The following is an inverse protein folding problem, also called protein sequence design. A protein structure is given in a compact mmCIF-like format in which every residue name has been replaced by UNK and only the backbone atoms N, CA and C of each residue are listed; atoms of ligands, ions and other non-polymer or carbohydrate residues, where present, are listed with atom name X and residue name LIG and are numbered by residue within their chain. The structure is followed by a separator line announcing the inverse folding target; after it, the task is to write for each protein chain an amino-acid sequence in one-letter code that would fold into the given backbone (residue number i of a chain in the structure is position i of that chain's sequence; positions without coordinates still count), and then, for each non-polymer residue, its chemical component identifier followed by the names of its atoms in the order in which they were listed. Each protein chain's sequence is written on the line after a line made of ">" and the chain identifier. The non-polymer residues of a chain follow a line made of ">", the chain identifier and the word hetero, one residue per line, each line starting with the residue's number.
data_IF_756482589752
#
_entry.id   IF_756482589752
#
_cell.length_a   1.000
_cell.length_b   1.000
_cell.length_c   1.000
_cell.angle_alpha   90.00
_cell.angle_beta   90.00
_cell.angle_gamma   90.00
#
_symmetry.space_group_name_H-M   'P 1'
#
loop_
_entity.id
_entity.type
_entity.pdbx_description
1 polymer ?
#
# COMPACT_ATOMS: atom_id res chain seq x y z
N UNK A 1 -10.68 -47.54 -36.95
CA UNK A 1 -9.49 -46.60 -37.17
C UNK A 1 -9.87 -45.08 -36.69
N UNK A 2 -9.72 -44.99 -35.75
CA UNK A 2 -10.23 -42.98 -35.52
C UNK A 2 -8.95 -42.32 -35.75
N UNK A 3 -9.93 -41.48 -36.76
CA UNK A 3 -9.38 -40.45 -37.41
C UNK A 3 -9.18 -39.34 -36.37
N UNK A 4 -7.79 -38.56 -36.11
CA UNK A 4 -8.03 -37.55 -35.19
C UNK A 4 -8.58 -36.00 -36.04
N UNK A 5 -9.00 -35.55 -35.38
CA UNK A 5 -9.65 -33.94 -36.14
C UNK A 5 -8.36 -33.35 -36.77
N UNK A 6 -7.93 -32.83 -37.86
CA UNK A 6 -6.91 -32.52 -38.72
C UNK A 6 -6.92 -31.05 -37.95
N UNK A 7 -5.49 -30.35 -36.85
CA UNK A 7 -5.66 -28.99 -36.77
C UNK A 7 -6.22 -28.25 -38.12
N UNK A 8 -6.90 -27.43 -38.41
CA UNK A 8 -7.21 -26.58 -39.12
C UNK A 8 -6.00 -25.46 -39.00
N UNK A 9 -5.58 -25.11 -40.29
CA UNK A 9 -3.80 -24.62 -40.24
C UNK A 9 -4.65 -23.16 -40.10
N UNK A 10 -4.63 -22.03 -39.27
CA UNK A 10 -4.94 -20.21 -39.53
C UNK A 10 -4.44 -20.23 -40.66
N UNK A 11 -5.45 -19.24 -41.13
CA UNK A 11 -5.07 -18.13 -41.99
C UNK A 11 -4.11 -17.17 -41.78
N UNK A 12 -3.48 -16.49 -43.17
CA UNK A 12 -2.33 -15.50 -42.28
C UNK A 12 -3.20 -14.92 -42.11
N UNK A 13 -3.93 -13.87 -42.17
CA UNK A 13 -4.87 -13.29 -41.45
C UNK A 13 -5.55 -13.61 -40.18
N UNK A 14 -5.95 -14.20 -39.40
CA UNK A 14 -5.95 -15.04 -38.26
C UNK A 14 -4.51 -15.43 -37.57
N UNK A 15 -3.70 -15.87 -38.65
CA UNK A 15 -1.95 -15.63 -37.68
C UNK A 15 -1.16 -13.96 -37.29
N UNK A 16 -1.52 -13.20 -38.24
CA UNK A 16 -1.55 -11.65 -37.73
C UNK A 16 -2.37 -11.29 -36.59
N UNK A 17 -3.69 -11.72 -36.46
CA UNK A 17 -4.82 -11.45 -35.27
C UNK A 17 -4.36 -11.70 -34.30
N UNK A 18 -4.08 -13.42 -34.14
CA UNK A 18 -3.19 -13.77 -32.90
C UNK A 18 -2.31 -13.14 -32.58
N UNK A 19 -0.84 -12.78 -33.34
CA UNK A 19 0.04 -11.62 -33.02
C UNK A 19 -0.31 -11.11 -32.21
N UNK A 20 -0.97 -9.80 -32.76
CA UNK A 20 -1.25 -8.97 -32.35
C UNK A 20 -1.73 -8.77 -31.36
N UNK A 21 -2.87 -9.47 -30.81
CA UNK A 21 -3.46 -10.31 -29.63
C UNK A 21 -2.25 -10.67 -28.38
N UNK A 22 -2.05 -11.81 -29.22
CA UNK A 22 -0.50 -11.95 -27.94
C UNK A 22 0.04 -11.02 -27.71
N UNK A 23 0.64 -9.62 -28.39
CA UNK A 23 1.47 -8.82 -28.42
C UNK A 23 0.55 -7.97 -27.30
N UNK A 24 -0.60 -7.62 -27.40
CA UNK A 24 -1.58 -6.85 -26.61
C UNK A 24 -1.66 -7.72 -25.12
N UNK A 25 -1.57 -9.10 -25.61
CA UNK A 25 -1.93 -9.54 -23.80
C UNK A 25 -0.28 -9.28 -22.60
N UNK A 26 0.84 -9.24 -23.63
CA UNK A 26 2.06 -8.95 -23.15
C UNK A 26 1.93 -7.32 -22.77
N UNK A 27 2.23 -6.92 -23.26
CA UNK A 27 1.72 -5.59 -22.62
C UNK A 27 0.79 -5.43 -21.54
N UNK A 28 -0.19 -5.22 -21.05
CA UNK A 28 -0.85 -5.93 -20.13
C UNK A 28 -0.65 -6.34 -19.17
N UNK A 29 0.18 -7.32 -19.20
CA UNK A 29 0.91 -8.18 -17.97
C UNK A 29 1.23 -7.43 -16.97
N UNK A 30 2.15 -6.10 -16.80
CA UNK A 30 2.32 -5.58 -15.71
C UNK A 30 1.00 -5.03 -14.85
N UNK A 31 0.55 -4.45 -16.09
CA UNK A 31 -1.08 -3.60 -15.00
C UNK A 31 -1.71 -4.52 -14.53
N UNK A 32 -1.99 -5.52 -15.11
CA UNK A 32 -2.65 -7.12 -14.47
C UNK A 32 -1.91 -7.42 -13.20
N UNK A 33 -0.73 -7.86 -13.28
CA UNK A 33 0.06 -7.78 -12.14
C UNK A 33 0.16 -6.62 -10.87
N UNK A 34 0.08 -5.76 -11.42
CA UNK A 34 -0.34 -4.71 -10.40
C UNK A 34 -1.70 -4.46 -9.43
N UNK A 35 -2.66 -4.74 -10.26
CA UNK A 35 -3.71 -4.82 -10.10
C UNK A 35 -3.97 -5.87 -9.28
N UNK A 36 -3.72 -7.27 -9.31
CA UNK A 36 -3.55 -8.21 -8.73
C UNK A 36 -2.87 -8.03 -7.33
N UNK A 37 -1.69 -7.17 -7.41
CA UNK A 37 -1.05 -6.83 -6.28
C UNK A 37 -1.74 -6.35 -5.06
N UNK A 38 -2.57 -5.12 -6.01
CA UNK A 38 -3.61 -4.07 -4.73
C UNK A 38 -4.96 -4.98 -4.55
N UNK A 39 -5.43 -5.71 -5.31
CA UNK A 39 -6.25 -6.45 -4.75
C UNK A 39 -6.57 -7.46 -3.94
N UNK A 40 -4.80 -8.38 -4.11
CA UNK A 40 -4.47 -9.42 -3.17
C UNK A 40 -4.56 -8.68 -1.39
N UNK A 41 -3.84 -7.62 -1.51
CA UNK A 41 -3.57 -6.62 -0.37
C UNK A 41 -5.02 -6.53 0.59
N UNK A 42 -6.35 -6.09 -0.80
CA UNK A 42 -7.39 -5.80 0.09
C UNK A 42 -8.04 -7.24 0.24
N UNK A 43 -7.94 -8.13 -0.17
CA UNK A 43 -8.53 -8.97 0.10
C UNK A 43 -7.94 -9.79 1.33
N UNK A 44 -6.25 -9.97 1.78
CA UNK A 44 -6.04 -10.39 2.70
C UNK A 44 -6.64 -9.52 3.88
N UNK A 45 -6.68 -8.05 3.51
CA UNK A 45 -6.96 -7.27 4.88
C UNK A 45 -8.61 -7.37 5.16
N UNK A 46 -9.36 -8.08 3.90
CA UNK A 46 -10.94 -8.22 4.96
C UNK A 46 -10.91 -9.47 5.17
N UNK A 47 -10.52 -10.86 4.54
CA UNK A 47 -10.23 -11.94 5.37
C UNK A 47 -9.64 -11.91 6.81
N UNK A 48 -8.89 -10.69 6.69
CA UNK A 48 -7.58 -10.68 7.78
C UNK A 48 -8.09 -10.53 9.21
N UNK A 49 -9.67 -9.38 8.98
CA UNK A 49 -9.88 -8.74 10.18
C UNK A 49 -10.65 -9.67 11.14
N UNK A 50 -10.43 -10.00 12.05
CA UNK A 50 -10.77 -10.96 13.24
C UNK A 50 -11.58 -10.10 14.35
N UNK A 51 -12.48 -10.11 14.81
CA UNK A 51 -13.12 -9.50 16.31
C UNK A 51 -11.91 -9.67 17.26
N UNK A 52 -10.74 -11.08 17.25
CA UNK A 52 -9.96 -10.52 18.66
C UNK A 52 -8.83 -10.67 17.68
N UNK A 53 -8.29 -9.60 16.74
CA UNK A 53 -7.03 -9.54 16.17
C UNK A 53 -7.37 -8.07 15.76
N UNK A 54 -8.10 -7.26 16.27
CA UNK A 54 -8.51 -5.74 16.15
C UNK A 54 -7.63 -5.04 16.81
N UNK A 55 -7.17 -3.79 16.90
CA UNK A 55 -6.35 -3.17 16.84
C UNK A 55 -6.49 -2.60 18.66
N UNK A 56 -7.78 -2.82 19.22
CA UNK A 56 -7.59 -2.72 20.85
C UNK A 56 -6.68 -4.07 21.08
N UNK A 57 -6.72 -4.65 20.63
CA UNK A 57 -6.14 -5.86 21.23
C UNK A 57 -4.37 -6.12 21.22
N UNK A 58 -3.68 -4.61 20.27
CA UNK A 58 -2.65 -4.58 20.29
C UNK A 58 -1.83 -4.09 21.48
N UNK A 59 -0.80 -4.83 22.36
CA UNK A 59 -0.23 -4.21 23.63
C UNK A 59 0.24 -2.67 22.98
N UNK A 60 1.02 -2.41 22.04
CA UNK A 60 1.63 -1.16 21.47
C UNK A 60 0.02 -0.34 21.69
N UNK A 61 -1.13 -0.54 21.08
CA UNK A 61 -1.93 0.36 21.21
C UNK A 61 -2.95 0.47 22.58
N UNK A 62 -2.74 -0.13 23.53
CA UNK A 62 -2.79 -0.47 24.79
C UNK A 62 -2.07 0.41 25.77
N UNK A 63 -0.58 0.52 25.41
CA UNK A 63 0.57 0.88 25.88
C UNK A 63 0.17 2.95 25.40
N UNK A 64 -0.11 2.90 24.30
CA UNK A 64 0.03 4.09 23.75
C UNK A 64 -0.33 5.18 24.13
N UNK A 65 -0.15 5.93 24.69
CA UNK A 65 -0.18 7.94 25.20
C UNK A 65 0.98 8.54 24.70
N UNK A 66 -0.19 9.85 24.71
CA UNK A 66 0.51 10.97 24.22
C UNK A 66 0.04 12.44 25.02
N UNK A 67 0.87 12.98 25.13
CA UNK A 67 0.77 14.30 25.82
C UNK A 67 0.90 15.48 24.71
N UNK A 68 -0.59 15.79 24.15
CA UNK A 68 -0.32 17.12 23.45
C UNK A 68 -0.25 18.30 23.43
N UNK A 69 0.42 19.24 23.40
CA UNK A 69 0.21 21.03 23.59
C UNK A 69 -1.01 20.91 22.42
N UNK A 70 -1.13 22.61 23.14
CA UNK A 70 -2.49 22.92 22.02
C UNK A 70 -2.11 23.46 20.53
N UNK A 71 -0.49 23.57 20.41
CA UNK A 71 0.21 24.04 18.70
C UNK A 71 0.14 22.23 18.23
N UNK A 72 0.69 21.29 19.12
CA UNK A 72 0.58 20.07 18.60
C UNK A 72 -1.21 19.65 18.07
N UNK A 73 -1.70 19.93 18.73
CA UNK A 73 -3.34 19.69 18.78
C UNK A 73 -3.84 20.63 16.74
N UNK A 74 -3.28 21.53 17.33
CA UNK A 74 -3.57 22.55 15.90
C UNK A 74 -2.26 21.61 14.65
N UNK A 75 -1.30 21.35 14.55
CA UNK A 75 -0.90 20.84 13.86
C UNK A 75 -1.41 19.46 13.16
N UNK A 76 -1.58 18.66 14.56
CA UNK A 76 -2.51 17.14 14.01
C UNK A 76 -3.24 17.52 12.94
N UNK A 77 -4.81 18.37 13.72
CA UNK A 77 -5.56 18.72 12.94
C UNK A 77 -5.60 19.27 11.46
N UNK A 78 -4.78 19.79 11.40
CA UNK A 78 -4.04 20.22 9.55
C UNK A 78 -3.69 18.98 9.08
N UNK A 79 -2.84 17.93 9.41
CA UNK A 79 -2.46 16.71 8.94
C UNK A 79 -3.87 15.66 8.66
N UNK A 80 -4.90 16.01 9.51
CA UNK A 80 -6.10 14.80 9.42
C UNK A 80 -6.95 15.55 8.19
N UNK A 81 -7.04 16.75 8.14
CA UNK A 81 -7.72 17.72 7.37
C UNK A 81 -7.21 17.18 6.15
N UNK A 82 -5.91 17.67 5.86
CA UNK A 82 -5.10 16.99 4.54
C UNK A 82 -5.43 15.28 3.97
N UNK A 83 -5.34 14.64 5.51
CA UNK A 83 -5.82 13.47 5.01
C UNK A 83 -7.36 12.86 4.50
N UNK A 84 -8.27 13.95 5.48
CA UNK A 84 -9.89 13.62 4.61
C UNK A 84 -9.92 14.19 3.25
N UNK A 85 -9.82 15.44 3.03
CA UNK A 85 -9.88 15.93 1.76
C UNK A 85 -9.25 15.21 1.16
N UNK A 86 -8.56 14.45 1.04
CA UNK A 86 -7.43 13.95 0.30
C UNK A 86 -8.29 12.68 -0.02
N UNK A 87 -8.66 12.03 0.81
CA UNK A 87 -9.55 10.60 0.57
C UNK A 87 -11.04 11.03 -0.15
N UNK A 88 -11.27 12.21 0.88
CA UNK A 88 -12.61 12.71 0.05
C UNK A 88 -12.72 12.24 -1.98
N UNK A 89 -11.91 13.24 -2.15
CA UNK A 89 -11.29 13.32 -3.66
C UNK A 89 -11.39 11.95 -4.01
N UNK A 90 -10.92 11.25 -3.58
CA UNK A 90 -10.27 9.78 -4.02
C UNK A 90 -11.69 8.84 -3.72
N UNK A 91 -12.02 9.35 -2.95
CA UNK A 91 -13.74 8.03 -3.00
C UNK A 91 -14.73 9.04 -4.28
N UNK A 92 -14.62 10.13 -4.52
CA UNK A 92 -15.41 10.84 -5.38
C UNK A 92 -15.09 10.48 -6.68
N UNK A 93 -13.92 10.01 -7.01
CA UNK A 93 -13.46 9.82 -8.06
C UNK A 93 -13.67 8.34 -8.20
N UNK A 94 -13.68 7.56 -7.53
CA UNK A 94 -14.38 5.74 -7.33
C UNK A 94 -16.03 5.72 -7.81
N UNK A 95 -16.34 6.66 -7.29
CA UNK A 95 -18.18 6.52 -7.14
C UNK A 95 -18.36 7.14 -8.82
N UNK A 96 -17.79 8.28 -9.03
CA UNK A 96 -18.28 9.19 -10.34
C UNK A 96 -17.81 8.88 -11.69
N UNK A 97 -16.93 7.41 -11.89
CA UNK A 97 -16.41 7.69 -13.12
C UNK A 97 -16.89 5.97 -13.91
N UNK A 98 -17.52 6.45 -15.32
CA UNK A 98 -17.58 5.60 -16.04
C UNK A 98 -16.19 4.37 -16.29
N UNK A 99 -15.87 3.12 -17.22
CA UNK A 99 -14.42 2.55 -17.46
C UNK A 99 -12.94 3.43 -17.84
N UNK A 100 -13.69 4.30 -18.88
CA UNK A 100 -12.60 5.69 -19.71
C UNK A 100 -12.01 6.51 -18.67
N UNK A 101 -13.36 7.05 -18.00
CA UNK A 101 -12.85 7.90 -16.50
C UNK A 101 -11.97 7.21 -15.83
N UNK A 102 -12.55 6.14 -15.19
CA UNK A 102 -11.61 5.40 -13.75
C UNK A 102 -10.12 5.04 -14.84
N UNK A 103 -9.71 4.97 -15.60
CA UNK A 103 -9.11 4.11 -16.66
C UNK A 103 -7.99 5.84 -16.58
N UNK A 104 -8.23 6.69 -16.77
CA UNK A 104 -7.79 8.09 -16.71
C UNK A 104 -7.38 8.62 -15.55
N UNK A 105 -8.30 8.29 -14.46
CA UNK A 105 -8.18 9.00 -13.38
C UNK A 105 -6.72 7.83 -12.20
N UNK A 106 -6.51 7.33 -13.13
CA UNK A 106 -5.25 6.95 -12.58
C UNK A 106 -3.72 7.94 -12.57
N UNK A 107 -4.05 8.78 -12.84
CA UNK A 107 -2.73 9.96 -13.09
C UNK A 107 -3.33 10.70 -12.02
N UNK A 108 -4.14 11.10 -11.10
CA UNK A 108 -4.44 11.98 -10.10
C UNK A 108 -4.90 10.62 -8.61
N UNK A 109 -5.71 9.60 -9.28
CA UNK A 109 -6.13 8.59 -7.96
C UNK A 109 -4.47 7.79 -7.18
N UNK A 110 -3.22 7.73 -8.04
CA UNK A 110 -2.16 6.79 -7.23
C UNK A 110 -1.71 8.24 -6.18
N UNK A 111 -1.12 9.84 -6.93
CA UNK A 111 -0.86 10.71 -6.11
C UNK A 111 -2.09 10.55 -4.70
N UNK A 112 -2.83 10.67 -4.92
CA UNK A 112 -4.35 10.87 -3.94
C UNK A 112 -4.09 9.91 -2.73
N UNK A 113 -4.39 8.26 -3.27
CA UNK A 113 -3.79 7.46 -2.28
C UNK A 113 -2.91 7.63 -1.73
N UNK A 114 -2.07 7.81 -2.56
CA UNK A 114 -0.25 7.50 -1.24
C UNK A 114 -0.47 9.06 -0.45
N UNK A 115 -1.08 9.97 -0.90
CA UNK A 115 -1.14 11.20 -0.06
C UNK A 115 -1.27 11.60 1.42
N UNK A 116 -3.05 10.51 1.02
CA UNK A 116 -3.80 10.94 2.00
C UNK A 116 -3.29 9.40 2.82
N UNK A 117 -2.37 8.20 2.92
CA UNK A 117 -2.21 7.49 4.15
C UNK A 117 -0.98 8.11 4.65
N UNK A 118 -0.08 8.85 3.68
CA UNK A 118 1.04 9.86 4.69
C UNK A 118 0.28 10.64 5.13
N UNK A 119 -0.37 11.57 4.70
CA UNK A 119 -0.62 12.48 5.61
C UNK A 119 -1.65 12.02 7.32
N UNK A 120 -2.57 10.77 7.00
CA UNK A 120 -3.26 9.75 7.85
C UNK A 120 -1.38 8.98 8.98
N UNK A 121 -0.25 8.94 8.46
CA UNK A 121 0.63 8.21 8.75
C UNK A 121 1.20 9.48 9.88
N UNK A 122 1.26 10.43 9.29
CA UNK A 122 2.12 11.68 9.85
C UNK A 122 1.38 12.42 10.86
N UNK A 123 0.06 12.57 11.10
CA UNK A 123 -0.92 12.19 12.08
C UNK A 123 -0.48 11.28 12.84
N UNK A 124 -0.28 10.37 12.96
CA UNK A 124 0.20 9.06 14.07
C UNK A 124 1.29 9.37 14.99
N UNK A 125 2.16 9.40 13.34
CA UNK A 125 3.84 9.60 13.77
C UNK A 125 3.63 11.05 14.86
N UNK A 126 2.93 11.51 14.87
CA UNK A 126 3.12 12.89 15.79
C UNK A 126 3.00 12.72 17.00
N UNK A 127 1.66 11.43 16.95
CA UNK A 127 1.39 11.66 18.47
C UNK A 127 2.65 10.38 19.15
N UNK A 128 3.38 10.12 18.74
CA UNK A 128 4.87 9.49 18.99
C UNK A 128 5.75 10.60 18.97
N UNK A 129 5.65 11.75 18.51
CA UNK A 129 6.64 12.58 19.38
C UNK A 129 8.08 12.85 17.60
N UNK A 130 7.46 11.71 16.68
CA UNK A 130 7.94 11.83 15.34
C UNK A 130 7.38 13.25 14.96
N UNK A 131 8.00 14.39 14.10
CA UNK A 131 8.15 15.48 13.92
C UNK A 131 8.80 15.56 12.12
N UNK A 132 8.85 14.43 11.94
CA UNK A 132 10.14 15.07 10.47
C UNK A 132 9.27 14.56 9.27
N UNK A 133 9.22 15.78 8.63
CA UNK A 133 8.41 15.61 6.56
C UNK A 133 9.51 14.81 6.18
N UNK A 134 10.32 14.03 6.43
CA UNK A 134 11.74 13.57 5.66
C UNK A 134 10.80 12.41 5.36
N UNK A 135 10.66 11.76 4.07
CA UNK A 135 10.34 10.16 3.61
C UNK A 135 10.85 9.48 3.86
N UNK A 136 12.36 9.62 3.93
CA UNK A 136 13.44 8.37 4.76
C UNK A 136 13.11 8.16 6.12
N UNK A 137 12.86 9.09 6.83
CA UNK A 137 12.21 9.20 8.28
C UNK A 137 11.43 8.34 8.13
N UNK A 138 10.58 9.44 8.03
CA UNK A 138 8.93 8.22 7.75
C UNK A 138 8.70 6.91 7.80
N UNK A 139 9.52 6.41 7.02
CA UNK A 139 9.50 5.11 6.05
C UNK A 139 10.08 4.45 7.43
N UNK A 140 11.46 4.63 7.79
CA UNK A 140 12.14 4.13 8.69
C UNK A 140 11.67 3.65 10.07
N UNK A 141 10.49 4.80 10.48
CA UNK A 141 9.41 4.61 11.51
C UNK A 141 8.93 3.86 11.62
N UNK A 142 8.20 4.15 10.69
CA UNK A 142 7.07 3.64 9.99
C UNK A 142 6.97 1.39 10.06
N UNK A 143 8.86 1.28 8.93
CA UNK A 143 9.14 0.19 9.57
C UNK A 143 9.28 -0.66 10.66
N UNK A 144 9.78 0.22 11.71
CA UNK A 144 9.57 -0.10 13.19
C UNK A 144 8.56 -0.44 14.24
N UNK A 145 7.46 0.31 13.86
CA UNK A 145 6.33 0.57 13.97
C UNK A 145 5.81 -0.90 13.69
N UNK A 146 5.71 -1.25 12.39
CA UNK A 146 5.13 -2.56 11.86
C UNK A 146 5.81 -3.90 12.69
N UNK A 147 7.52 -3.71 12.70
CA UNK A 147 7.88 -4.64 13.86
C UNK A 147 7.54 -4.93 15.12
N UNK A 148 7.16 -3.82 15.82
CA UNK A 148 6.58 -3.79 17.26
C UNK A 148 5.23 -3.70 17.23
N UNK A 149 4.95 -4.11 16.28
CA UNK A 149 3.09 -4.75 16.46
C UNK A 149 2.36 -3.38 16.72
N UNK A 150 2.22 -2.16 16.09
CA UNK A 150 1.88 -1.24 16.22
C UNK A 150 1.04 -1.34 15.43
N UNK A 151 0.77 -2.28 14.23
CA UNK A 151 -0.16 -2.15 13.10
C UNK A 151 -1.22 -3.72 13.12
N UNK A 152 -2.21 -3.85 12.97
CA UNK A 152 -3.17 -5.03 12.88
C UNK A 152 -2.34 -6.00 12.26
N UNK A 153 -2.89 -7.40 12.43
CA UNK A 153 -2.20 -9.01 11.89
C UNK A 153 -2.56 -8.43 10.14
N UNK A 154 -3.28 -8.28 9.73
CA UNK A 154 -3.26 -7.99 8.50
C UNK A 154 -2.55 -6.98 7.47
N UNK A 155 -1.72 -6.07 7.94
CA UNK A 155 -0.63 -4.99 7.62
C UNK A 155 0.42 -5.28 8.53
N UNK A 156 0.60 -6.03 9.54
CA UNK A 156 1.80 -6.14 10.10
C UNK A 156 2.92 -6.87 9.31
N UNK A 157 3.20 -7.37 8.10
CA UNK A 157 4.06 -8.26 7.59
C UNK A 157 5.40 -7.27 6.70
N UNK A 158 6.35 -7.79 6.43
CA UNK A 158 6.92 -6.92 5.90
C UNK A 158 8.31 -7.84 6.06
N UNK A 159 9.21 -7.39 4.94
CA UNK A 159 10.35 -7.85 4.25
C UNK A 159 11.39 -7.58 4.32
N UNK A 160 12.85 -8.37 5.06
CA UNK A 160 13.82 -8.00 5.22
C UNK A 160 14.96 -8.84 4.82
N UNK A 161 16.07 -9.13 5.47
CA UNK A 161 17.16 -9.39 4.27
C UNK A 161 18.12 -8.75 3.99
N UNK A 162 19.29 -9.08 3.19
CA UNK A 162 19.95 -8.79 1.70
C UNK A 162 19.89 -8.75 0.72
N UNK A 163 20.29 -8.24 -0.05
CA UNK A 163 19.74 -8.41 -1.43
C UNK A 163 20.20 -9.92 -2.17
N UNK A 164 18.64 -10.45 -3.23
CA UNK A 164 18.73 -11.90 -3.33
C UNK A 164 18.77 -13.05 -2.55
N UNK A 165 18.56 -11.99 -1.08
CA UNK A 165 18.07 -13.19 0.12
C UNK A 165 17.20 -12.47 1.01
N UNK A 166 15.98 -12.39 0.69
CA UNK A 166 14.74 -11.46 1.01
C UNK A 166 13.99 -12.54 1.97
N UNK A 167 13.83 -12.27 3.13
CA UNK A 167 13.22 -13.14 4.06
C UNK A 167 11.65 -12.21 4.40
N UNK A 168 10.85 -12.68 4.17
CA UNK A 168 9.04 -12.29 4.67
C UNK A 168 8.96 -12.93 5.77
N UNK A 169 8.21 -12.15 6.66
CA UNK A 169 7.73 -11.91 7.80
C UNK A 169 6.63 -11.70 7.98
N UNK A 170 5.94 -12.27 9.28
CA UNK A 170 4.51 -12.51 9.40
C UNK A 170 3.27 -12.28 8.42
N UNK A 171 3.45 -13.61 7.09
CA UNK A 171 3.00 -14.10 5.88
C UNK A 171 3.45 -15.24 5.42
N UNK A 172 3.26 -16.30 6.16
CA UNK A 172 3.32 -17.84 5.75
C UNK A 172 3.19 -17.93 5.21
N UNK A 173 2.16 -17.81 3.66
CA UNK A 173 2.08 -18.01 2.38
C UNK A 173 3.03 -17.77 1.51
N UNK A 174 3.51 -16.62 1.69
CA UNK A 174 4.88 -15.79 0.82
C UNK A 174 5.34 -15.99 0.21
N UNK A 175 5.35 -17.86 0.49
CA UNK A 175 6.85 -18.86 -0.30
C UNK A 175 6.22 -18.89 -1.30
N UNK A 176 5.19 -19.50 -1.80
CA UNK A 176 4.24 -20.18 -2.78
C UNK A 176 4.67 -19.01 -4.63
N UNK A 177 4.64 -20.02 -5.16
CA UNK A 177 4.10 -18.88 -6.48
C UNK A 177 3.37 -18.25 -6.44
N UNK A 178 3.37 -16.64 -7.12
CA UNK A 178 2.45 -15.83 -7.17
C UNK A 178 1.77 -16.55 -8.85
N UNK A 179 0.56 -16.84 -9.06
CA UNK A 179 -0.13 -16.48 -10.20
C UNK A 179 -0.23 -15.11 -11.25
N UNK A 180 -0.89 -15.27 -12.13
CA UNK A 180 -0.88 -14.15 -12.80
C UNK A 180 -2.51 -13.43 -13.00
N UNK A 181 -3.73 -14.64 -11.96
CA UNK A 181 -5.01 -14.84 -11.73
C UNK A 181 -5.19 -13.46 -10.47
N UNK A 182 -6.62 -13.24 -10.71
CA UNK A 182 -6.97 -12.66 -9.36
C UNK A 182 -6.96 -13.54 -7.77
N UNK A 183 -6.60 -13.28 -7.55
CA UNK A 183 -6.62 -14.44 -5.52
C UNK A 183 -8.23 -14.69 -5.17
N UNK A 184 -8.45 -15.76 -5.37
CA UNK A 184 -9.39 -16.10 -5.02
C UNK A 184 -9.74 -16.89 -3.71
N UNK A 185 -8.18 -17.30 -2.97
CA UNK A 185 -8.39 -17.79 -1.55
C UNK A 185 -6.68 -17.12 -1.02
N UNK A 186 -6.73 -17.22 0.19
CA UNK A 186 -5.23 -16.73 0.61
C UNK A 186 -4.23 -16.99 0.59
N UNK A 187 -4.14 -18.10 0.20
CA UNK A 187 -2.74 -18.97 -0.15
C UNK A 187 -2.06 -18.00 -1.56
N UNK A 188 -3.40 -17.53 -2.52
CA UNK A 188 -2.87 -17.17 -3.85
C UNK A 188 -2.84 -15.19 -3.33
N UNK A 189 -3.16 -14.56 -2.69
CA UNK A 189 -3.36 -13.47 -2.10
C UNK A 189 -1.85 -13.25 -1.32
N UNK A 190 -1.68 -14.09 -0.76
CA UNK A 190 -0.42 -14.07 0.26
C UNK A 190 1.16 -13.79 -0.53
N UNK A 191 0.86 -14.98 -1.43
CA UNK A 191 1.79 -15.19 -2.35
C UNK A 191 2.04 -13.77 -3.43
N UNK A 192 1.32 -13.58 -3.98
CA UNK A 192 1.40 -12.14 -4.84
C UNK A 192 1.40 -10.79 -3.68
N UNK A 193 1.17 -10.70 -2.29
CA UNK A 193 1.71 -10.01 -1.39
C UNK A 193 3.34 -10.52 -1.43
N UNK A 194 3.67 -11.25 -1.07
CA UNK A 194 4.95 -11.73 -1.14
C UNK A 194 6.05 -11.24 -2.27
N UNK A 195 5.55 -11.95 -3.36
CA UNK A 195 6.14 -11.42 -4.31
C UNK A 195 6.24 -9.72 -4.51
N UNK A 196 5.08 -8.86 -4.55
CA UNK A 196 4.82 -7.24 -4.11
C UNK A 196 6.37 -7.08 -3.49
N UNK A 197 6.33 -7.51 -2.03
CA UNK A 197 7.30 -6.98 -1.53
C UNK A 197 8.52 -7.60 -1.56
N UNK A 198 9.23 -8.92 -1.92
CA UNK A 198 10.45 -8.85 -2.98
C UNK A 198 10.77 -7.76 -3.87
N UNK A 199 9.74 -7.95 -4.44
CA UNK A 199 9.85 -7.02 -6.25
C UNK A 199 10.35 -5.43 -5.40
N UNK A 200 9.38 -5.24 -4.40
CA UNK A 200 9.51 -3.44 -4.20
C UNK A 200 10.73 -3.67 -3.60
N UNK A 201 11.39 -4.55 -2.25
CA UNK A 201 12.50 -4.79 -1.63
C UNK A 201 13.57 -4.38 -2.72
N UNK A 202 13.86 -5.27 -3.77
CA UNK A 202 14.93 -4.93 -4.84
C UNK A 202 14.83 -3.72 -5.45
N UNK A 203 13.70 -3.02 -6.08
CA UNK A 203 13.64 -1.98 -6.46
C UNK A 203 14.49 -0.94 -5.17
N UNK A 204 14.46 -1.24 -3.99
CA UNK A 204 14.81 -0.09 -3.05
C UNK A 204 16.10 -0.30 -3.15
N UNK A 205 16.38 -1.84 -3.14
CA UNK A 205 18.08 -1.56 -3.02
C UNK A 205 18.46 -1.53 -4.31
N UNK A 206 18.19 -1.62 -5.30
CA UNK A 206 18.58 -1.00 -6.47
C UNK A 206 19.09 0.51 -6.88
N UNK A 207 18.04 1.04 -6.13
CA UNK A 207 17.72 2.55 -6.02
C UNK A 207 19.10 2.86 -5.11
N UNK A 208 19.04 2.57 -3.94
CA UNK A 208 20.17 2.71 -3.19
C UNK A 208 21.35 2.28 -3.57
N UNK A 209 21.83 1.08 -4.48
CA UNK A 209 22.93 1.36 -4.96
C UNK A 209 23.85 2.26 -6.12
N UNK A 210 22.54 3.23 -6.84
CA UNK A 210 22.57 3.64 -7.71
C UNK A 210 23.07 5.06 -6.50
N UNK A 211 22.24 5.83 -6.03
CA UNK A 211 22.61 6.95 -5.08
C UNK A 211 24.28 6.92 -4.55
N UNK A 212 24.40 5.27 -3.81
CA UNK A 212 26.14 5.39 -3.66
C UNK A 212 27.12 5.12 -4.76
N UNK A 213 26.75 4.90 -5.39
CA UNK A 213 27.27 4.78 -6.97
C UNK A 213 27.19 5.99 -7.93
N UNK A 214 26.44 6.75 -7.53
CA UNK A 214 26.63 8.54 -8.20
C UNK A 214 27.14 9.44 -6.83
N UNK A 215 27.37 9.51 -5.98
CA UNK A 215 28.20 10.15 -4.88
C UNK A 215 29.53 9.40 -4.79
N UNK A 216 30.66 10.55 -5.29
CA UNK A 216 31.92 10.35 -5.10
C UNK A 216 32.62 9.58 -3.87
N UNK A 217 31.70 10.06 -3.07
CA UNK A 217 32.44 9.90 -1.63
C UNK A 217 32.39 8.56 -0.40
N UNK A 218 30.79 8.00 -1.55
CA UNK A 218 30.11 6.64 -1.11
C UNK A 218 30.36 5.84 -1.86
N UNK A 219 31.22 6.25 -2.92
CA UNK A 219 31.04 4.74 -4.56
C UNK A 219 31.99 3.94 -3.97
N UNK A 220 31.51 2.79 -4.13
CA UNK A 220 31.95 1.30 -3.65
C UNK A 220 33.09 1.19 -5.17
N UNK A 221 34.80 1.33 -4.73
CA UNK A 221 35.77 1.06 -6.15
C UNK A 221 36.34 0.13 -6.31
N UNK A 222 36.68 -0.40 -7.12
CA UNK A 222 37.97 -1.40 -6.99
C UNK A 222 39.35 -0.97 -6.86
N UNK A 223 39.71 -1.77 -6.00
CA UNK A 223 41.54 -1.79 -5.04
C UNK A 223 42.08 -1.67 -6.26
N UNK A 224 42.33 -2.30 -7.74
CA UNK A 224 43.07 -2.03 -8.50
C UNK A 224 43.23 -0.72 -9.43
N UNK A 225 41.81 -0.73 -9.78
CA UNK A 225 41.55 0.93 -11.16
C UNK A 225 40.96 2.12 -10.30
N UNK A 226 40.62 2.07 -9.06
CA UNK A 226 40.18 3.08 -8.27
C UNK A 226 38.40 3.91 -8.57
N UNK A 227 38.10 3.08 -9.90
CA UNK A 227 36.62 3.32 -10.56
C UNK A 227 35.89 2.82 -9.82
N UNK A 228 34.49 3.47 -9.78
CA UNK A 228 33.06 2.72 -9.50
C UNK A 228 32.85 1.62 -10.03
N UNK A 229 32.58 0.26 -8.75
CA UNK A 229 32.17 -0.91 -9.73
C UNK A 229 31.19 -1.35 -10.10
N UNK A 230 31.02 -1.71 -11.25
CA UNK A 230 30.15 -1.59 -12.18
C UNK A 230 29.39 -3.56 -11.87
N UNK A 231 30.01 -4.01 -11.55
CA UNK A 231 28.92 -5.45 -10.68
C UNK A 231 29.93 -5.73 -9.16
N UNK A 232 28.39 -6.30 -8.86
CA UNK A 232 28.26 -5.76 -7.04
C UNK A 232 28.17 -7.64 -6.99
N UNK A 233 29.39 -7.81 -5.79
CA UNK A 233 29.10 -9.47 -5.12
C UNK A 233 28.30 -9.13 -4.05
N UNK A 234 27.96 -10.77 -3.31
CA UNK A 234 26.68 -10.33 -2.06
C UNK A 234 27.12 -9.58 -1.10
N UNK A 235 28.96 -9.52 -1.20
CA UNK A 235 29.21 -8.86 0.17
C UNK A 235 29.33 -6.81 0.25
N UNK A 236 29.20 -6.98 -1.37
CA UNK A 236 28.41 -5.35 -1.74
C UNK A 236 27.69 -4.76 -1.31
N UNK A 237 26.86 -5.67 -2.21
CA UNK A 237 25.14 -5.61 -1.71
C UNK A 237 24.91 -5.65 0.35
N UNK A 238 25.61 -6.22 0.67
CA UNK A 238 25.40 -6.72 2.30
C UNK A 238 25.85 -4.89 2.99
N UNK A 239 26.63 -4.26 2.52
CA UNK A 239 26.97 -3.36 2.98
C UNK A 239 25.97 -2.10 3.03
N UNK A 240 24.81 -2.46 2.13
CA UNK A 240 24.08 -1.04 1.73
C UNK A 240 23.00 -1.41 2.12
N UNK A 241 22.08 -3.12 2.56
CA UNK A 241 20.96 -3.71 2.46
C UNK A 241 20.73 -3.46 3.99
N UNK A 242 21.45 -3.55 4.79
CA UNK A 242 20.99 -2.78 6.02
C UNK A 242 20.86 -1.60 6.31
N UNK A 243 21.19 -0.57 5.33
CA UNK A 243 20.41 0.77 5.44
C UNK A 243 18.31 0.86 5.14
N UNK A 244 18.54 -0.12 4.04
CA UNK A 244 17.28 -0.46 3.57
C UNK A 244 15.97 -0.61 4.55
N UNK A 245 16.12 -0.93 5.96
CA UNK A 245 15.16 -0.79 6.85
C UNK A 245 14.33 -2.10 6.27
N UNK A 246 13.32 -2.25 6.99
CA UNK A 246 11.89 -2.89 6.59
C UNK A 246 11.21 -2.57 5.11
N UNK A 247 10.53 -3.54 4.80
CA UNK A 247 9.79 -3.11 3.58
C UNK A 247 8.31 -3.25 3.91
N UNK A 248 7.61 -2.67 4.09
CA UNK A 248 5.66 -2.89 4.32
C UNK A 248 5.21 -2.47 3.57
N UNK A 249 3.50 -2.79 3.86
CA UNK A 249 2.66 -2.14 3.02
C UNK A 249 3.11 -1.19 2.70
N UNK A 250 3.29 -0.05 3.34
CA UNK A 250 4.08 1.65 3.34
C UNK A 250 4.77 1.66 1.86
N UNK A 251 5.77 0.52 1.91
CA UNK A 251 6.84 1.03 0.49
C UNK A 251 5.56 0.19 -0.46
N UNK A 252 4.82 -0.66 -0.12
CA UNK A 252 4.09 -1.10 -1.49
C UNK A 252 3.11 -0.08 -2.13
N UNK A 253 2.41 0.75 -1.23
CA UNK A 253 1.93 1.91 -1.43
C UNK A 253 2.83 3.11 -2.37
N UNK A 254 4.12 3.17 -1.52
CA UNK A 254 4.62 3.88 -2.38
C UNK A 254 5.05 3.51 -3.48
N UNK A 255 4.76 2.24 -4.18
CA UNK A 255 4.68 2.00 -6.16
C UNK A 255 3.96 3.02 -6.29
N UNK A 256 2.71 3.55 -6.07
CA UNK A 256 2.12 3.97 -6.82
C UNK A 256 2.69 5.51 -7.27
N UNK A 257 3.17 6.42 -6.46
CA UNK A 257 4.47 7.22 -6.50
C UNK A 257 5.41 7.32 -8.20
N UNK A 258 5.65 6.13 -7.84
CA UNK A 258 6.95 5.76 -8.60
C UNK A 258 5.98 5.44 -10.30
N UNK A 259 5.14 4.37 -9.93
CA UNK A 259 4.49 4.69 -11.28
C UNK A 259 3.60 5.56 -11.77
N UNK A 260 3.78 7.50 -10.84
CA UNK A 260 3.29 7.84 -11.78
C UNK A 260 4.05 9.15 -12.63
N UNK A 261 5.27 8.26 -13.04
CA UNK A 261 6.23 8.44 -14.46
C UNK A 261 5.49 8.83 -15.46
N UNK A 262 5.42 9.44 -16.48
CA UNK A 262 4.92 9.55 -17.88
C UNK A 262 5.15 7.78 -18.52
N UNK A 263 5.81 7.65 -18.27
CA UNK A 263 6.47 5.79 -19.00
C UNK A 263 5.96 5.01 -18.42
N UNK A 264 5.38 4.76 -17.48
CA UNK A 264 4.57 4.17 -15.87
C UNK A 264 3.57 3.96 -15.94
N UNK A 265 2.87 5.11 -16.34
CA UNK A 265 1.28 5.39 -16.08
C UNK A 265 0.81 5.09 -16.92
N UNK A 266 1.06 5.13 -18.61
CA UNK A 266 0.68 5.16 -19.52
C UNK A 266 0.76 3.94 -20.41
N UNK A 267 1.48 3.26 -19.78
CA UNK A 267 1.45 1.40 -19.91
C UNK A 267 -0.14 1.06 -19.04
N UNK A 268 -0.19 2.07 -17.95
CA UNK A 268 -1.08 0.88 -17.33
C UNK A 268 -2.56 1.57 -17.70
N UNK A 269 -2.59 2.65 -18.29
CA UNK A 269 -3.60 3.37 -18.90
C UNK A 269 -4.23 2.64 -20.13
N UNK A 270 -3.33 2.01 -21.00
CA UNK A 270 -3.50 1.45 -22.46
C UNK A 270 -3.93 0.12 -21.77
N UNK A 271 -3.35 -0.48 -20.75
CA UNK A 271 -3.55 -1.64 -20.41
C UNK A 271 -5.10 -1.80 -20.38
N UNK A 272 -5.51 -3.52 -20.59
CA UNK A 272 -6.79 -3.89 -20.44
C UNK A 272 -6.81 -4.56 -18.97
N UNK A 273 -7.47 -4.06 -18.01
CA UNK A 273 -7.62 -4.06 -16.82
C UNK A 273 -9.08 -3.90 -16.30
N UNK A 274 -9.25 -4.64 -15.18
CA UNK A 274 -10.58 -3.97 -14.50
C UNK A 274 -10.44 -3.20 -12.92
N UNK A 275 -10.56 -1.46 -14.09
CA UNK A 275 -10.28 -0.54 -13.67
C UNK A 275 -10.62 -0.07 -12.27
N UNK A 276 -12.09 -0.50 -12.30
CA UNK A 276 -13.66 -0.81 -11.25
C UNK A 276 -12.94 -1.03 -9.96
N UNK A 277 -12.51 -2.36 -10.52
CA UNK A 277 -11.53 -3.80 -9.03
C UNK A 277 -10.54 -2.74 -8.65
N UNK A 278 -9.72 -2.29 -9.35
CA UNK A 278 -8.76 -1.41 -9.32
C UNK A 278 -8.94 -0.17 -7.97
N UNK A 279 -9.67 0.68 -8.43
CA UNK A 279 -10.13 1.64 -7.18
C UNK A 279 -10.97 1.44 -6.15
N UNK A 280 -12.17 0.52 -6.58
CA UNK A 280 -12.47 0.11 -4.79
C UNK A 280 -11.39 -0.82 -4.02
N UNK A 281 -10.66 -1.91 -4.46
CA UNK A 281 -9.42 -2.08 -4.01
C UNK A 281 -8.97 -1.26 -3.50
N UNK A 282 -8.04 -0.11 -3.90
CA UNK A 282 -7.13 1.00 -3.33
C UNK A 282 -7.99 1.73 -2.65
N UNK A 283 -9.50 1.92 -2.57
CA UNK A 283 -10.06 3.03 -1.61
C UNK A 283 -10.17 2.31 -0.62
N UNK A 284 -10.24 1.18 -0.65
CA UNK A 284 -10.76 -0.25 0.90
C UNK A 284 -8.99 -0.01 1.73
N UNK A 285 -8.12 0.05 1.22
CA UNK A 285 -6.46 0.14 1.64
C UNK A 285 -6.37 1.08 2.36
N UNK A 286 -6.72 1.89 1.42
CA UNK A 286 -6.94 3.36 2.34
C UNK A 286 -7.13 3.68 2.98
N UNK A 287 -9.06 3.37 3.01
CA UNK A 287 -9.73 3.47 4.02
C UNK A 287 -9.41 2.28 5.44
N UNK A 288 -9.21 1.22 4.98
CA UNK A 288 -8.31 0.48 6.20
C UNK A 288 -7.36 1.14 7.37
N UNK A 289 -6.36 1.72 6.31
CA UNK A 289 -5.39 2.33 6.72
C UNK A 289 -5.32 3.44 7.52
N UNK A 290 -6.01 4.42 7.08
CA UNK A 290 -6.24 5.86 7.53
C UNK A 290 -7.01 5.38 8.98
N UNK A 291 -8.26 4.68 8.84
CA UNK A 291 -8.82 4.35 10.21
C UNK A 291 -7.73 3.87 11.44
N UNK A 292 -6.86 2.99 11.23
CA UNK A 292 -5.93 2.36 12.09
C UNK A 292 -5.21 3.78 12.92
N UNK A 293 -4.83 4.84 11.49
CA UNK A 293 -3.96 6.01 11.86
C UNK A 293 -5.08 6.80 12.94
N UNK A 294 -5.79 7.34 12.28
CA UNK A 294 -7.39 7.93 12.91
C UNK A 294 -7.77 7.05 14.62
N UNK A 295 -7.70 5.94 14.95
CA UNK A 295 -7.84 5.52 16.14
C UNK A 295 -6.75 5.68 17.22
N UNK A 296 -5.52 5.41 16.53
CA UNK A 296 -4.27 6.08 17.45
C UNK A 296 -4.22 8.08 17.84
N UNK A 297 -4.43 8.28 16.62
CA UNK A 297 -5.13 10.06 16.85
C UNK A 297 -6.16 10.12 17.59
N UNK A 298 -7.26 9.37 17.68
CA UNK A 298 -8.13 10.19 18.60
C UNK A 298 -7.48 9.38 20.28
N UNK A 299 -6.99 8.14 20.14
CA UNK A 299 -6.74 7.89 21.35
C UNK A 299 -5.78 9.05 21.86
N UNK A 300 -4.64 9.46 21.39
CA UNK A 300 -4.09 10.71 22.11
C UNK A 300 -4.66 11.76 21.99
N UNK A 301 -5.78 12.23 21.31
CA UNK A 301 -6.39 13.54 21.57
C UNK A 301 -7.46 13.00 22.69
N UNK A 302 -7.93 12.09 22.85
CA UNK A 302 -9.09 11.75 23.71
C UNK A 302 -10.49 11.55 23.02
N UNK A 303 -11.48 10.80 23.20
CA UNK A 303 -12.75 10.56 22.04
C UNK A 303 -13.78 11.50 22.03
N UNK A 304 -13.67 12.46 22.94
CA UNK A 304 -14.96 13.45 23.17
C UNK A 304 -14.13 15.11 22.49
N UNK A 305 -12.70 15.15 22.69
CA UNK A 305 -12.27 15.87 21.17
C UNK A 305 -11.68 15.59 19.76
N UNK A 306 -11.81 14.55 19.38
CA UNK A 306 -11.87 13.74 18.51
C UNK A 306 -13.27 14.16 18.02
N UNK A 307 -14.38 14.05 18.52
CA UNK A 307 -15.46 13.56 18.41
C UNK A 307 -16.21 15.28 17.62
N UNK A 308 -15.46 16.24 18.68
CA UNK A 308 -15.80 17.45 18.41
C UNK A 308 -14.99 18.00 16.97
N UNK A 309 -13.59 17.65 16.65
CA UNK A 309 -13.16 18.08 15.33
C UNK A 309 -13.78 17.02 14.30
N UNK A 310 -14.72 16.14 14.58
CA UNK A 310 -15.63 15.59 13.30
C UNK A 310 -16.89 16.46 13.33
N UNK A 311 -17.60 17.08 14.05
CA UNK A 311 -18.15 17.53 14.06
C UNK A 311 -18.14 19.18 13.75
N UNK A 312 -17.08 19.73 13.54
CA UNK A 312 -16.57 20.68 13.31
C UNK A 312 -15.90 20.69 12.17
N UNK A 313 -15.89 19.46 10.91
CA UNK A 313 -15.38 19.60 9.65
C UNK A 313 -16.04 20.23 8.53
N UNK A 314 -15.10 20.95 7.19
CA UNK A 314 -15.81 21.08 6.49
C UNK A 314 -17.11 20.92 5.95
N UNK A 315 -18.01 22.01 4.95
CA UNK A 315 -19.43 20.99 4.68
C UNK A 315 -19.12 19.79 3.54
N UNK A 316 -18.19 20.00 2.90
CA UNK A 316 -18.14 18.76 1.89
C UNK A 316 -17.38 16.86 2.34
N UNK A 317 -16.71 17.47 4.10
CA UNK A 317 -17.06 16.47 4.98
C UNK A 317 -17.72 16.22 5.79
N UNK A 318 -18.72 16.78 6.04
CA UNK A 318 -19.89 16.65 6.88
C UNK A 318 -20.92 15.47 6.27
N UNK A 319 -21.41 14.72 7.06
CA UNK A 319 -22.11 13.50 6.50
C UNK A 319 -21.34 12.73 5.84
N UNK A 320 -19.88 12.50 6.17
CA UNK A 320 -19.08 11.51 5.14
C UNK A 320 -18.40 10.34 5.66
N UNK A 321 -18.08 9.84 5.06
CA UNK A 321 -16.85 8.11 5.31
C UNK A 321 -16.37 8.76 6.73
N UNK A 322 -16.04 10.11 6.83
CA UNK A 322 -15.43 10.45 8.47
C UNK A 322 -16.41 10.07 9.80
N UNK A 323 -17.81 10.50 9.58
CA UNK A 323 -18.57 10.36 10.63
C UNK A 323 -18.71 8.93 10.95
N UNK A 324 -18.23 8.26 9.78
CA UNK A 324 -19.16 6.77 9.63
C UNK A 324 -17.72 5.93 10.11
N UNK A 325 -16.69 6.02 9.31
CA UNK A 325 -15.44 5.80 10.25
C UNK A 325 -15.06 5.67 12.23
N UNK A 326 -15.94 7.27 12.28
CA UNK A 326 -16.05 7.27 13.82
C UNK A 326 -16.99 6.26 14.56
N UNK A 327 -17.75 6.64 13.45
CA UNK A 327 -19.11 5.27 14.30
C UNK A 327 -18.79 3.87 14.47
N UNK A 328 -18.55 3.49 13.41
CA UNK A 328 -17.85 1.49 13.06
C UNK A 328 -16.73 1.07 13.68
N UNK A 329 -15.87 2.01 13.70
CA UNK A 329 -14.45 1.72 14.38
C UNK A 329 -13.71 2.34 15.04
N UNK A 330 -13.50 3.43 14.91
CA UNK A 330 -12.57 4.52 16.23
C UNK A 330 -13.25 4.23 17.22
N UNK A 331 -14.45 4.77 17.94
CA UNK A 331 -15.19 4.69 18.81
C UNK A 331 -15.30 3.47 19.69
N UNK A 332 -15.87 1.98 18.60
CA UNK A 332 -16.05 1.08 19.35
C UNK A 332 -14.72 0.20 19.92
N UNK A 333 -13.68 0.82 19.26
CA UNK A 333 -11.90 0.04 19.46
C UNK A 333 -11.82 0.92 20.79
N UNK A 334 -12.13 2.15 21.22
CA UNK A 334 -11.86 2.96 21.79
C UNK A 334 -12.40 3.05 23.65
N UNK A 335 -13.94 2.43 22.80
CA UNK A 335 -15.22 2.10 24.30
C UNK A 335 -14.97 0.18 24.89
N UNK A 336 -14.16 -0.10 23.48
CA UNK A 336 -14.18 -1.70 24.09
C UNK A 336 -15.57 -2.12 23.33
N UNK A 337 -15.73 -1.96 22.55
CA UNK A 337 -17.49 -2.03 22.23
C UNK A 337 -17.76 -3.11 20.91
N UNK A 338 -17.90 -4.11 21.07
CA UNK A 338 -18.27 -5.03 19.58
C UNK A 338 -19.10 -4.03 19.12
N UNK A 339 -18.66 -4.12 17.41
CA UNK A 339 -19.00 -2.98 16.53
C UNK A 339 -20.61 -4.12 16.48
N UNK A 340 -22.21 -3.47 16.91
CA UNK A 340 -23.36 -3.94 15.95
C UNK A 340 -23.77 -4.22 14.55
N UNK A 341 -23.87 -5.60 14.82
CA UNK A 341 -23.54 -5.60 13.17
C UNK A 341 -24.38 -5.77 12.64
N UNK A 342 -24.55 -4.88 11.30
CA UNK A 342 -25.19 -4.40 10.61
C UNK A 342 -25.76 -5.25 9.54
N UNK A 343 -27.15 -5.66 10.11
CA UNK A 343 -27.91 -6.71 9.21
C UNK A 343 -27.92 -6.01 7.69
N UNK A 344 -27.13 -6.48 6.84
CA UNK A 344 -27.13 -6.51 5.25
C UNK A 344 -28.53 -7.28 5.50
N UNK A 345 -29.44 -5.92 4.80
CA UNK A 345 -30.69 -6.96 3.94
C UNK A 345 -30.13 -6.85 2.72
N UNK A 346 -30.83 -8.22 2.71
CA UNK A 346 -30.45 -8.70 1.23
C UNK A 346 -30.83 -7.82 0.02
N UNK A 347 -30.14 -7.45 -0.81
CA UNK A 347 -31.21 -6.88 -1.82
C UNK A 347 -30.58 -7.02 -3.25
#
# INVERSE_FOLDING_TARGET
>A
MNVSPAEALLTPEEQEQQRLADEAWRRSIPAQVFLNYFFALSYHIEEGESPLGGLANLPYFRQHQAQLSEGEVTALTKLLHSCWSTEYALRATAELGDENFLRNALHWTFPQAYHTILAGLQAFLFTTGVRSTNEQVVRREVGRLVVKNAYPRPVSFYAAGAYGDFSIHRLPLAGYKAGLHIASQEIDAQAQIGQFLRTTRKQKAISVRQQVQTNPNTAIRSQKTGKPLDKWTAAHWQQITWRLGYTTIFDLLGRLRISQSSREIERYVEADIDFRLFHSSLLSIVSYLNGIHETYVAKALGLERYEQLVRELPAHLQHSFVQERLRTRVQPTLLGIEPEPELKMAA
#
